data_IF_873755135075
#
_entry.id   IF_873755135075
#
_cell.length_a   1.000
_cell.length_b   1.000
_cell.length_c   1.000
_cell.angle_alpha   90.00
_cell.angle_beta   90.00
_cell.angle_gamma   90.00
#
_symmetry.space_group_name_H-M   'P 1'
#
loop_
_entity.id
_entity.type
_entity.pdbx_description
1 polymer ?
#
# COMPACT_ATOMS: atom_id res chain seq x y z
N UNK A 1 -105.13 6.50 -24.35
CA UNK A 1 -104.54 7.48 -23.81
C UNK A 1 -103.81 6.68 -22.85
N UNK A 2 -102.22 7.65 -22.47
CA UNK A 2 -101.19 6.65 -21.71
C UNK A 2 -101.47 6.05 -20.14
N UNK A 3 -100.65 5.22 -20.06
CA UNK A 3 -99.31 5.35 -19.96
C UNK A 3 -98.60 4.20 -19.26
N UNK A 4 -97.76 3.54 -19.68
CA UNK A 4 -96.08 3.30 -18.90
C UNK A 4 -95.95 2.82 -17.40
N UNK A 5 -94.94 1.83 -17.31
CA UNK A 5 -94.15 1.54 -16.64
C UNK A 5 -93.79 0.60 -16.75
N UNK A 6 -92.57 0.47 -16.81
CA UNK A 6 -91.51 -0.51 -17.03
C UNK A 6 -90.69 -0.98 -15.92
N UNK A 7 -89.80 -2.36 -15.40
CA UNK A 7 -88.96 -2.84 -14.54
C UNK A 7 -87.52 -2.67 -14.86
N UNK A 8 -86.68 -2.37 -14.24
CA UNK A 8 -85.53 -3.52 -14.09
C UNK A 8 -84.72 -4.01 -13.00
N UNK A 9 -84.56 -5.31 -12.44
CA UNK A 9 -83.47 -6.04 -13.68
C UNK A 9 -82.07 -5.81 -12.58
N UNK A 10 -81.01 -7.21 -12.26
CA UNK A 10 -80.49 -6.87 -11.55
C UNK A 10 -79.61 -6.78 -12.18
N UNK A 11 -78.38 -6.43 -11.79
CA UNK A 11 -76.60 -6.37 -12.29
C UNK A 11 -75.71 -5.98 -11.33
N UNK A 12 -74.47 -5.96 -11.12
CA UNK A 12 -73.26 -7.08 -11.71
C UNK A 12 -72.07 -7.08 -11.36
N UNK A 13 -71.07 -7.85 -10.80
CA UNK A 13 -70.23 -7.00 -9.82
C UNK A 13 -68.86 -6.87 -10.99
N UNK A 14 -68.11 -5.84 -10.39
CA UNK A 14 -67.20 -5.12 -10.77
C UNK A 14 -65.99 -5.54 -10.17
N UNK A 15 -64.40 -6.15 -10.75
CA UNK A 15 -63.33 -6.76 -10.48
C UNK A 15 -62.48 -5.23 -10.52
N UNK A 16 -61.19 -5.38 -9.56
CA UNK A 16 -60.21 -4.22 -9.65
C UNK A 16 -59.72 -4.21 -9.96
N UNK A 17 -59.35 -3.12 -11.19
CA UNK A 17 -57.75 -2.83 -12.39
C UNK A 17 -56.96 -3.03 -11.10
N UNK A 18 -55.98 -3.77 -11.95
CA UNK A 18 -54.70 -3.55 -11.77
C UNK A 18 -53.74 -2.83 -12.14
N UNK A 19 -53.52 -1.69 -11.17
CA UNK A 19 -52.12 -0.59 -12.02
C UNK A 19 -50.79 -1.36 -11.87
N UNK A 20 -50.36 -1.13 -13.15
CA UNK A 20 -49.44 -1.75 -13.60
C UNK A 20 -48.22 -0.79 -13.18
N UNK A 21 -47.53 -1.16 -12.07
CA UNK A 21 -46.04 -0.38 -11.61
C UNK A 21 -45.55 -0.41 -12.28
N UNK A 22 -45.06 -0.44 -13.38
CA UNK A 22 -44.01 0.01 -14.64
C UNK A 22 -42.67 0.95 -13.73
N UNK A 23 -42.22 0.45 -12.98
CA UNK A 23 -40.71 0.30 -12.24
C UNK A 23 -39.80 0.75 -13.65
N UNK A 24 -39.75 1.98 -14.59
CA UNK A 24 -38.91 2.59 -15.27
C UNK A 24 -37.57 2.68 -14.26
N UNK A 25 -36.50 1.40 -14.49
CA UNK A 25 -35.56 1.38 -14.04
C UNK A 25 -34.31 2.51 -15.38
N UNK A 26 -34.64 3.83 -14.46
CA UNK A 26 -33.25 4.59 -15.85
C UNK A 26 -32.30 4.78 -15.83
N UNK A 27 -31.74 3.60 -16.75
CA UNK A 27 -30.73 3.31 -17.01
C UNK A 27 -29.78 4.60 -17.04
N UNK A 28 -28.68 4.63 -16.27
CA UNK A 28 -27.52 5.67 -16.13
C UNK A 28 -26.80 6.00 -17.69
N UNK A 29 -26.85 6.85 -17.99
CA UNK A 29 -25.67 6.80 -19.57
C UNK A 29 -24.21 6.43 -18.92
N UNK A 30 -23.38 5.91 -19.64
CA UNK A 30 -22.00 5.49 -19.43
C UNK A 30 -21.07 6.44 -18.83
N UNK A 31 -21.52 8.10 -19.20
CA UNK A 31 -20.92 9.08 -18.75
C UNK A 31 -21.25 9.45 -17.03
N UNK A 32 -22.34 9.18 -16.81
CA UNK A 32 -23.16 9.30 -15.75
C UNK A 32 -22.46 8.21 -14.99
N UNK A 33 -22.70 7.37 -15.24
CA UNK A 33 -21.78 6.19 -14.61
C UNK A 33 -20.57 5.89 -14.01
N UNK A 34 -19.94 6.35 -14.94
CA UNK A 34 -18.46 6.99 -14.60
C UNK A 34 -18.33 8.04 -14.11
N UNK A 35 -18.91 8.86 -13.78
CA UNK A 35 -18.91 10.19 -12.79
C UNK A 35 -19.55 9.71 -11.39
N UNK A 36 -20.11 8.77 -11.18
CA UNK A 36 -21.03 8.06 -9.99
C UNK A 36 -20.09 8.04 -9.74
N UNK A 37 -19.48 6.88 -10.05
CA UNK A 37 -17.90 5.74 -9.97
C UNK A 37 -17.14 6.71 -9.12
N UNK A 38 -16.38 7.50 -9.64
CA UNK A 38 -15.39 8.53 -9.64
C UNK A 38 -15.73 9.27 -8.12
N UNK A 39 -16.98 9.94 -8.16
CA UNK A 39 -17.58 10.83 -6.64
C UNK A 39 -17.54 9.27 -5.50
N UNK A 40 -17.90 8.19 -5.71
CA UNK A 40 -18.01 6.71 -4.72
C UNK A 40 -16.52 6.66 -4.75
N UNK A 41 -15.48 6.81 -5.22
CA UNK A 41 -14.11 6.93 -5.33
C UNK A 41 -14.06 7.67 -4.66
N UNK A 42 -13.74 8.56 -4.50
CA UNK A 42 -13.60 10.25 -3.47
C UNK A 42 -14.12 9.77 -2.58
N UNK A 43 -15.07 9.37 -2.16
CA UNK A 43 -16.17 9.50 -1.06
C UNK A 43 -15.17 8.39 0.45
N UNK A 44 -15.08 7.10 -0.51
CA UNK A 44 -14.34 5.80 0.08
C UNK A 44 -13.03 6.62 0.76
N UNK A 45 -12.16 6.83 -0.43
CA UNK A 45 -10.88 7.64 0.11
C UNK A 45 -10.50 8.44 1.08
N UNK A 46 -11.61 9.54 0.90
CA UNK A 46 -11.66 10.84 2.20
C UNK A 46 -11.75 9.60 3.83
N UNK A 47 -13.09 8.98 3.37
CA UNK A 47 -13.55 8.13 4.37
C UNK A 47 -12.57 7.36 5.02
N UNK A 48 -11.46 6.33 3.76
CA UNK A 48 -10.41 5.64 4.19
C UNK A 48 -9.08 6.08 4.86
N UNK A 49 -9.24 7.56 4.61
CA UNK A 49 -7.62 8.41 5.58
C UNK A 49 -8.69 9.24 6.83
N UNK A 50 -9.82 9.15 7.16
CA UNK A 50 -10.62 9.87 8.38
C UNK A 50 -9.87 8.53 9.25
N UNK A 51 -10.21 6.98 8.11
CA UNK A 51 -10.04 6.39 9.57
C UNK A 51 -8.54 5.93 10.10
N UNK A 52 -7.93 5.86 8.98
CA UNK A 52 -6.65 6.33 9.08
C UNK A 52 -5.71 7.39 9.97
N UNK A 53 -6.49 8.61 10.36
CA UNK A 53 -6.25 9.82 11.23
C UNK A 53 -6.70 8.77 12.62
N UNK A 54 -8.19 8.25 12.78
CA UNK A 54 -8.86 8.12 13.87
C UNK A 54 -7.81 6.59 14.64
N UNK A 55 -7.07 5.97 13.72
CA UNK A 55 -6.52 4.53 14.16
C UNK A 55 -5.22 5.09 14.80
N UNK A 56 -4.20 6.09 14.23
CA UNK A 56 -3.31 6.71 14.14
C UNK A 56 -3.07 7.67 15.30
N UNK A 57 -4.01 8.26 15.97
CA UNK A 57 -4.58 9.01 16.99
C UNK A 57 -4.55 8.16 18.06
N UNK A 58 -5.26 7.11 18.34
CA UNK A 58 -5.65 5.82 19.04
C UNK A 58 -3.63 5.18 19.45
N UNK A 59 -3.60 5.35 18.58
CA UNK A 59 -1.82 5.19 18.42
C UNK A 59 -0.84 5.74 19.26
N UNK A 60 -1.46 7.29 19.23
CA UNK A 60 -0.39 8.82 19.27
C UNK A 60 0.57 8.49 18.38
N UNK A 61 0.41 8.22 17.65
CA UNK A 61 1.09 8.65 16.12
C UNK A 61 1.27 9.45 15.57
N UNK A 62 2.28 10.63 15.88
CA UNK A 62 2.63 11.87 14.91
C UNK A 62 1.75 11.58 13.49
N UNK A 63 1.41 12.70 13.04
CA UNK A 63 0.83 12.92 12.04
C UNK A 63 1.69 12.84 10.74
N UNK A 64 2.62 13.34 10.73
CA UNK A 64 3.87 13.01 9.68
C UNK A 64 3.82 11.44 9.37
N UNK A 65 3.80 10.76 10.59
CA UNK A 65 3.83 9.45 10.01
C UNK A 65 2.49 8.59 9.46
N UNK A 66 1.31 9.01 9.57
CA UNK A 66 0.51 8.77 8.56
C UNK A 66 0.37 9.26 7.29
N UNK A 67 1.23 10.02 6.62
CA UNK A 67 1.91 10.71 5.19
C UNK A 67 2.05 9.98 4.11
N UNK A 68 1.83 10.19 3.21
CA UNK A 68 2.06 9.32 2.09
C UNK A 68 2.13 10.15 0.67
N UNK A 69 2.83 9.26 -0.36
CA UNK A 69 2.70 10.33 -1.52
C UNK A 69 2.21 9.30 -2.53
N UNK A 70 1.47 10.32 -3.41
CA UNK A 70 0.89 9.63 -4.85
C UNK A 70 1.99 9.07 -5.98
N UNK A 71 1.69 8.01 -6.73
CA UNK A 71 2.31 7.56 -7.60
C UNK A 71 2.99 8.46 -8.87
N UNK A 72 1.92 9.28 -9.29
CA UNK A 72 2.71 11.28 -9.87
C UNK A 72 4.25 11.54 -8.86
N UNK A 73 4.30 11.98 -8.20
CA UNK A 73 4.36 12.57 -7.07
C UNK A 73 6.08 12.06 -6.70
N UNK A 74 5.95 10.49 -6.78
CA UNK A 74 6.95 9.73 -6.37
C UNK A 74 7.90 9.62 -7.88
N UNK A 75 7.79 9.77 -8.95
CA UNK A 75 7.84 10.14 -10.39
C UNK A 75 8.49 10.73 -10.59
N UNK A 76 7.45 12.42 -10.37
CA UNK A 76 8.26 13.32 -10.11
C UNK A 76 9.67 13.53 -9.83
N UNK A 77 9.44 13.31 -8.29
CA UNK A 77 10.82 13.53 -7.48
C UNK A 77 11.87 12.78 -7.79
N UNK A 78 11.43 11.37 -9.19
CA UNK A 78 12.65 10.51 -9.15
C UNK A 78 13.16 11.16 -10.62
N UNK A 79 12.55 11.93 -11.30
CA UNK A 79 12.54 12.65 -13.03
C UNK A 79 13.49 13.92 -12.02
N UNK A 80 13.19 14.51 -11.04
CA UNK A 80 14.05 15.64 -10.54
C UNK A 80 15.34 15.21 -9.85
N UNK A 81 16.19 14.42 -9.68
CA UNK A 81 17.30 13.51 -9.67
C UNK A 81 18.32 13.72 -10.39
N UNK A 82 19.14 14.13 -9.76
CA UNK A 82 20.98 14.27 -10.41
C UNK A 82 21.07 12.44 -11.52
N UNK A 83 21.45 12.63 -12.72
CA UNK A 83 21.96 11.50 -13.76
C UNK A 83 23.02 10.80 -12.84
N UNK A 84 23.50 11.58 -11.92
CA UNK A 84 24.95 10.92 -11.14
C UNK A 84 24.22 10.54 -10.11
N UNK A 85 22.75 10.12 -9.62
CA UNK A 85 22.72 10.37 -7.92
C UNK A 85 23.35 8.97 -7.70
N UNK A 86 23.50 7.69 -8.50
CA UNK A 86 23.61 6.34 -8.09
C UNK A 86 25.29 6.85 -7.59
N UNK A 87 26.29 7.42 -8.49
CA UNK A 87 27.44 6.99 -8.22
C UNK A 87 27.72 8.05 -7.17
N UNK A 88 27.15 9.01 -6.87
CA UNK A 88 27.54 10.10 -6.01
C UNK A 88 27.01 9.33 -4.47
N UNK A 89 26.08 8.37 -4.94
CA UNK A 89 25.64 7.67 -3.56
C UNK A 89 26.79 6.33 -3.26
N UNK A 90 27.20 5.84 -4.29
CA UNK A 90 28.31 4.98 -4.15
C UNK A 90 29.58 5.41 -3.81
N UNK A 91 30.22 6.35 -4.20
CA UNK A 91 31.57 7.55 -3.47
C UNK A 91 31.11 7.61 -2.15
N UNK A 92 29.91 7.87 -1.78
CA UNK A 92 29.55 8.31 -0.32
C UNK A 92 28.88 6.50 0.91
N UNK A 93 28.82 5.78 -0.36
CA UNK A 93 28.65 4.64 0.63
C UNK A 93 29.55 4.13 2.22
N UNK A 94 28.64 3.54 2.99
CA UNK A 94 28.81 3.63 5.01
C UNK A 94 29.72 2.03 4.61
N UNK A 95 30.13 2.10 5.61
CA UNK A 95 31.31 1.06 5.98
C UNK A 95 30.20 -0.01 7.30
N UNK A 96 29.78 -1.02 6.65
CA UNK A 96 28.99 -1.46 7.97
C UNK A 96 30.09 -2.96 8.78
N UNK A 97 30.20 -2.73 10.13
CA UNK A 97 30.97 -4.15 10.77
C UNK A 97 32.37 -4.18 10.06
N UNK A 98 32.85 -2.75 9.73
CA UNK A 98 34.19 -2.86 8.71
C UNK A 98 34.42 -3.16 7.65
N UNK A 99 33.28 -3.74 6.59
CA UNK A 99 32.71 -3.79 5.47
C UNK A 99 32.03 -2.76 4.79
N UNK A 100 32.69 -2.25 3.71
CA UNK A 100 32.00 -1.33 2.80
C UNK A 100 31.13 -1.92 1.98
N UNK A 101 30.08 -1.18 2.35
CA UNK A 101 28.22 -1.72 1.41
C UNK A 101 29.14 -2.08 0.14
N UNK A 102 28.38 -3.16 -0.33
CA UNK A 102 28.47 -3.22 -2.23
C UNK A 102 28.31 -1.99 -2.74
N UNK A 103 28.28 -1.75 -4.51
CA UNK A 103 28.05 -0.71 -4.94
C UNK A 103 26.82 -0.88 -5.52
N UNK A 104 25.69 0.24 -5.25
CA UNK A 104 24.18 -0.41 -6.28
C UNK A 104 24.56 0.31 -7.41
N UNK A 105 23.97 -0.92 -8.34
CA UNK A 105 23.96 -1.00 -9.84
C UNK A 105 22.86 0.61 -10.40
N UNK A 106 21.65 0.40 -9.31
CA UNK A 106 20.15 1.24 -10.30
C UNK A 106 20.26 1.93 -8.60
N UNK A 107 19.18 3.02 -9.67
CA UNK A 107 18.55 3.87 -8.23
C UNK A 107 17.23 2.71 -7.13
N UNK A 108 17.70 2.42 -6.29
CA UNK A 108 17.31 1.96 -5.56
C UNK A 108 17.24 2.39 -4.20
N UNK A 109 15.82 1.58 -3.42
CA UNK A 109 15.75 2.12 -1.68
C UNK A 109 17.06 2.79 -1.16
N UNK A 110 18.11 1.91 -1.10
CA UNK A 110 19.41 2.32 -0.30
C UNK A 110 20.04 3.81 -0.85
N UNK A 111 19.81 3.90 -2.24
CA UNK A 111 20.08 5.45 -3.34
C UNK A 111 19.08 6.17 -2.56
N UNK A 112 17.94 6.45 -2.50
CA UNK A 112 17.10 6.78 -2.47
C UNK A 112 17.01 7.11 -1.08
N UNK A 113 17.07 6.85 0.11
CA UNK A 113 17.21 6.35 1.89
C UNK A 113 18.62 7.57 1.71
N UNK A 114 19.65 7.48 1.42
CA UNK A 114 20.86 8.61 1.38
C UNK A 114 20.44 9.72 0.61
N UNK A 115 19.99 10.02 -0.50
CA UNK A 115 19.26 11.16 -1.61
C UNK A 115 17.99 12.03 -0.11
N UNK A 116 17.56 11.27 0.38
CA UNK A 116 16.09 11.50 1.23
C UNK A 116 17.09 12.42 2.95
N UNK A 117 18.21 11.42 2.98
CA UNK A 117 18.96 11.82 4.21
C UNK A 117 19.58 13.58 3.67
N UNK A 118 20.01 14.03 2.69
CA UNK A 118 20.76 14.87 2.09
C UNK A 118 19.68 15.54 2.35
N UNK A 119 18.29 15.54 1.73
CA UNK A 119 17.30 16.72 1.46
C UNK A 119 16.21 17.02 3.48
N UNK A 120 16.70 16.20 4.08
CA UNK A 120 16.20 16.08 5.11
C UNK A 120 16.79 17.03 6.01
N UNK A 121 18.43 16.64 5.76
CA UNK A 121 19.34 17.46 6.23
C UNK A 121 19.07 19.44 5.99
N UNK A 122 19.08 19.66 4.63
CA UNK A 122 18.35 20.99 4.25
C UNK A 122 16.78 21.46 4.93
N UNK A 123 16.14 20.85 5.34
CA UNK A 123 14.83 20.87 5.43
C UNK A 123 14.64 20.96 6.79
N UNK A 124 15.78 20.78 7.72
CA UNK A 124 15.76 20.99 9.06
C UNK A 124 15.30 19.62 9.50
N UNK A 125 15.70 18.37 9.69
CA UNK A 125 15.72 17.12 9.89
C UNK A 125 14.40 16.40 9.39
N UNK A 126 13.51 16.68 8.72
CA UNK A 126 12.05 16.80 8.28
C UNK A 126 12.25 15.54 7.39
N UNK A 127 10.84 14.84 7.19
CA UNK A 127 10.70 13.75 6.59
C UNK A 127 10.72 13.97 4.91
N UNK A 128 10.51 13.88 4.23
CA UNK A 128 10.19 14.70 2.59
C UNK A 128 8.28 14.26 2.90
N UNK A 129 8.08 13.65 3.20
CA UNK A 129 6.13 14.16 2.87
C UNK A 129 6.31 15.11 4.32
N UNK A 130 6.84 15.21 5.25
CA UNK A 130 6.82 16.26 6.09
C UNK A 130 7.09 17.73 5.51
N UNK A 131 8.18 17.64 4.65
CA UNK A 131 8.59 19.27 4.18
C UNK A 131 7.11 19.06 3.25
N UNK A 132 6.75 17.69 2.18
CA UNK A 132 6.11 18.99 1.37
C UNK A 132 4.39 19.19 1.60
N UNK A 133 4.20 18.43 2.74
CA UNK A 133 2.93 18.76 3.30
C UNK A 133 2.71 19.74 4.15
N UNK A 134 3.64 20.21 4.36
CA UNK A 134 4.04 21.93 5.01
C UNK A 134 3.57 23.03 3.97
N UNK A 135 4.39 22.42 2.79
CA UNK A 135 4.32 23.70 1.85
C UNK A 135 2.93 23.48 0.95
N UNK A 136 1.97 22.25 0.94
CA UNK A 136 1.05 22.51 0.19
C UNK A 136 0.66 21.96 -0.82
N UNK A 137 2.03 20.94 -1.27
CA UNK A 137 1.90 19.89 -1.75
C UNK A 137 0.61 19.10 -2.36
N UNK A 138 0.19 19.29 -3.50
CA UNK A 138 -0.75 18.23 -3.26
C UNK A 138 -0.90 16.76 -4.09
N UNK A 139 0.44 16.11 -3.98
CA UNK A 139 0.99 14.83 -4.16
C UNK A 139 0.92 13.99 -2.77
N UNK A 140 1.29 14.89 -1.80
CA UNK A 140 1.24 14.22 -0.64
C UNK A 140 0.01 14.25 0.17
N UNK A 141 -0.54 13.37 1.37
CA UNK A 141 -1.50 13.23 2.03
C UNK A 141 -1.52 12.23 3.15
N UNK A 142 -2.99 12.13 3.61
CA UNK A 142 -2.64 10.49 4.50
C UNK A 142 -2.75 9.15 3.47
N UNK A 143 -1.53 8.34 4.00
CA UNK A 143 -1.46 7.62 3.41
C UNK A 143 -2.94 6.35 3.59
N UNK A 144 -3.14 5.69 2.62
CA UNK A 144 -4.51 4.71 2.57
C UNK A 144 -4.11 3.39 2.50
N UNK A 145 -2.58 3.52 1.66
CA UNK A 145 -1.83 1.81 1.79
C UNK A 145 -0.75 1.83 1.58
N UNK A 146 -0.30 0.77 2.55
CA UNK A 146 0.81 0.93 3.53
C UNK A 146 1.94 -0.06 2.22
N UNK A 147 2.93 0.35 1.69
CA UNK A 147 3.92 -0.42 1.15
C UNK A 147 5.01 -1.47 2.03
N UNK A 148 4.73 -2.36 1.84
CA UNK A 148 6.00 -3.13 2.59
C UNK A 148 6.83 -3.55 0.86
N UNK A 149 8.32 -3.57 0.67
CA UNK A 149 9.21 -3.72 -0.10
C UNK A 149 10.45 -3.64 0.27
N UNK A 150 11.32 -3.93 -0.67
CA UNK A 150 13.11 -4.31 -0.21
C UNK A 150 13.81 -3.43 -1.03
N UNK A 151 14.78 -2.88 -0.07
CA UNK A 151 15.54 -1.72 -0.63
C UNK A 151 16.70 -1.88 -1.96
N UNK A 152 16.63 -3.18 -2.36
CA UNK A 152 17.17 -3.17 -3.43
C UNK A 152 16.41 -3.56 -4.69
N UNK A 153 15.23 -3.48 -4.37
CA UNK A 153 14.11 -3.32 -5.77
C UNK A 153 14.37 -1.77 -6.21
N UNK A 154 14.66 -1.69 -7.37
CA UNK A 154 14.72 -0.49 -8.17
C UNK A 154 13.70 0.64 -7.92
N UNK A 155 13.67 1.84 -7.95
CA UNK A 155 12.47 2.93 -7.75
C UNK A 155 11.73 2.97 -9.06
N UNK A 156 12.11 2.84 -9.88
CA UNK A 156 11.12 2.27 -11.58
C UNK A 156 10.45 0.99 -11.43
N UNK A 157 10.92 0.24 -10.72
CA UNK A 157 10.00 -1.10 -10.53
C UNK A 157 8.78 -0.93 -9.20
N UNK A 158 9.36 -0.14 -8.40
CA UNK A 158 8.43 0.20 -7.23
C UNK A 158 7.35 1.34 -7.87
N UNK A 159 7.68 2.12 -8.72
CA UNK A 159 6.61 3.18 -9.32
C UNK A 159 5.87 2.08 -10.29
N UNK A 160 6.35 1.13 -11.03
CA UNK A 160 5.46 0.14 -12.23
C UNK A 160 4.59 -0.52 -11.78
N UNK A 161 4.94 -0.94 -10.49
CA UNK A 161 4.28 -1.94 -9.30
C UNK A 161 2.80 -1.25 -8.75
N UNK A 162 3.38 0.20 -8.47
CA UNK A 162 2.11 0.89 -7.81
C UNK A 162 1.23 1.25 -8.41
N UNK A 163 1.78 1.57 -10.12
CA UNK A 163 0.64 1.69 -10.84
C UNK A 163 0.18 0.61 -11.45
N UNK A 164 0.54 -0.33 -11.77
CA UNK A 164 0.02 -1.46 -11.86
C UNK A 164 -1.20 -1.92 -10.99
N UNK A 165 -1.19 -1.77 -9.35
CA UNK A 165 -1.62 -1.74 -8.61
C UNK A 165 -3.22 -0.76 -8.97
N UNK A 166 -2.70 0.56 -8.97
CA UNK A 166 -3.68 0.98 -9.42
C UNK A 166 -4.99 0.80 -10.60
N UNK A 167 -4.06 0.17 -11.54
CA UNK A 167 -4.72 -0.68 -12.74
C UNK A 167 -5.63 -1.62 -12.33
N UNK A 168 -5.39 -2.25 -10.94
CA UNK A 168 -5.87 -3.55 -10.76
C UNK A 168 -7.13 -2.95 -9.85
N UNK A 169 -7.06 -2.12 -9.06
CA UNK A 169 -7.93 -1.73 -8.38
C UNK A 169 -8.60 0.25 -8.68
N UNK A 170 -9.63 -0.57 -10.04
CA UNK A 170 -10.13 0.79 -10.18
C UNK A 170 -11.19 1.64 -9.35
N UNK A 171 -11.38 0.91 -7.94
CA UNK A 171 -11.78 1.55 -7.00
C UNK A 171 -11.19 2.70 -6.28
N UNK A 172 -9.85 2.26 -6.33
CA UNK A 172 -8.98 3.43 -5.46
C UNK A 172 -8.80 4.69 -6.28
N UNK A 173 -8.45 6.00 -5.69
CA UNK A 173 -8.28 7.19 -6.95
C UNK A 173 -6.91 7.29 -6.95
N UNK A 174 -6.83 7.70 -8.81
CA UNK A 174 -5.54 7.62 -9.21
C UNK A 174 -4.68 8.51 -8.31
N UNK A 175 -4.74 9.61 -7.57
CA UNK A 175 -4.09 9.95 -6.48
C UNK A 175 -4.09 9.51 -5.31
N UNK A 176 -4.22 8.01 -5.22
CA UNK A 176 -4.32 7.69 -3.64
C UNK A 176 -2.72 7.65 -3.25
N UNK A 177 -2.65 7.85 -2.17
CA UNK A 177 -1.47 8.25 -1.00
C UNK A 177 -0.66 6.63 -0.87
N UNK A 178 0.51 6.37 -0.94
CA UNK A 178 1.08 5.35 -0.83
C UNK A 178 1.97 5.54 0.40
N UNK A 179 2.30 4.81 1.53
CA UNK A 179 2.77 4.81 2.26
C UNK A 179 4.42 4.55 1.97
N UNK A 180 5.52 4.90 2.09
CA UNK A 180 6.83 4.68 1.64
C UNK A 180 7.58 4.92 2.36
N UNK A 181 8.41 3.83 2.85
CA UNK A 181 9.37 4.11 4.56
C UNK A 181 10.50 5.07 4.59
N UNK A 182 10.91 5.13 2.55
CA UNK A 182 11.92 6.53 2.07
C UNK A 182 11.29 7.36 2.56
N UNK A 183 10.29 7.81 2.19
CA UNK A 183 9.57 8.84 2.27
C UNK A 183 9.24 9.38 3.32
N UNK A 184 8.06 8.75 4.16
CA UNK A 184 7.71 8.85 5.35
C UNK A 184 8.87 8.81 6.72
N UNK A 185 9.32 7.93 6.89
CA UNK A 185 10.34 7.72 7.60
C UNK A 185 11.78 9.35 8.11
N UNK A 186 11.94 9.74 8.93
CA UNK A 186 13.10 10.37 8.74
C UNK A 186 14.41 9.93 8.57
N UNK A 187 14.80 9.92 7.51
CA UNK A 187 15.84 9.69 7.01
C UNK A 187 17.27 10.55 7.85
N UNK A 188 18.02 9.86 8.60
CA UNK A 188 19.23 10.62 8.66
C UNK A 188 20.81 9.87 8.56
N UNK A 189 21.96 10.35 8.03
CA UNK A 189 23.42 9.49 7.78
C UNK A 189 24.19 10.14 9.35
N UNK A 190 23.47 11.21 9.88
CA UNK A 190 24.57 11.47 11.20
C UNK A 190 23.80 11.34 12.67
N UNK A 191 22.19 11.55 12.72
CA UNK A 191 21.73 11.12 13.66
C UNK A 191 20.76 9.99 13.37
N UNK A 192 21.70 9.18 13.84
CA UNK A 192 20.84 7.62 13.74
C UNK A 192 19.49 7.14 14.60
N UNK A 193 19.29 8.00 16.16
CA UNK A 193 18.28 7.86 17.21
C UNK A 193 17.29 8.54 16.18
N UNK A 194 17.20 9.37 15.35
CA UNK A 194 16.07 10.09 14.46
C UNK A 194 15.33 9.23 13.80
N UNK A 195 15.95 8.15 12.78
CA UNK A 195 15.45 7.49 11.78
C UNK A 195 14.94 6.38 13.23
N UNK A 196 15.68 5.87 14.31
CA UNK A 196 15.45 4.70 15.05
C UNK A 196 14.22 4.75 15.26
N UNK A 197 13.89 6.18 16.05
CA UNK A 197 12.82 6.67 17.14
C UNK A 197 11.16 6.18 15.93
N UNK A 198 11.43 6.59 14.37
CA UNK A 198 10.38 6.71 13.65
C UNK A 198 10.34 4.69 13.39
N UNK A 199 11.32 4.13 12.76
CA UNK A 199 11.46 2.63 13.08
C UNK A 199 10.67 2.15 13.87
N UNK A 200 10.97 2.07 14.98
CA UNK A 200 10.19 1.80 16.46
C UNK A 200 8.81 1.87 15.86
N UNK A 201 8.03 2.59 15.47
CA UNK A 201 6.65 3.18 15.13
C UNK A 201 6.29 2.41 14.54
N UNK A 202 7.19 1.89 13.20
CA UNK A 202 6.85 0.82 12.51
C UNK A 202 5.16 -0.06 12.34
N UNK A 203 5.41 -0.48 13.10
CA UNK A 203 4.45 -1.22 13.16
C UNK A 203 3.18 -1.11 13.88
N UNK A 204 3.33 0.24 14.12
CA UNK A 204 1.73 1.08 14.74
C UNK A 204 1.32 1.94 13.60
N UNK A 205 1.98 2.19 12.50
CA UNK A 205 2.21 2.62 11.19
C UNK A 205 1.13 1.63 10.18
N UNK A 206 1.89 0.82 9.80
CA UNK A 206 0.84 -0.79 9.39
C UNK A 206 -0.57 -0.62 10.14
N UNK A 207 -0.58 -0.71 11.51
CA UNK A 207 -1.71 -0.65 11.94
C UNK A 207 -2.82 0.04 11.84
N UNK A 208 -2.02 1.54 11.75
CA UNK A 208 -3.04 2.91 11.87
C UNK A 208 -3.38 2.74 10.18
N UNK A 209 -2.44 2.65 9.32
CA UNK A 209 -3.03 2.49 7.66
C UNK A 209 -4.02 0.93 7.41
N UNK A 210 -4.46 0.22 8.12
CA UNK A 210 -4.84 -0.82 8.26
C UNK A 210 -4.57 -2.13 6.78
N UNK A 211 -3.69 -0.97 5.69
CA UNK A 211 -3.91 -1.74 4.74
C UNK A 211 -2.76 -2.19 3.73
N UNK A 212 -2.05 -3.50 3.59
CA UNK A 212 -0.60 -3.47 3.36
C UNK A 212 -0.45 -3.96 1.67
N UNK A 213 -0.14 -3.58 1.25
CA UNK A 213 0.46 -3.95 -0.39
C UNK A 213 2.13 -4.22 -0.09
N UNK A 214 2.51 -5.56 -0.04
CA UNK A 214 4.04 -6.54 -0.84
C UNK A 214 4.55 -6.34 -1.63
N UNK A 215 5.51 -5.57 -2.43
CA UNK A 215 5.89 -5.31 -3.52
C UNK A 215 6.60 -6.67 -3.47
N UNK A 216 6.37 -8.04 -3.98
CA UNK A 216 7.16 -9.00 -4.48
C UNK A 216 7.57 -9.45 -5.96
N UNK A 217 9.33 -8.81 -5.81
CA UNK A 217 10.16 -8.63 -6.82
C UNK A 217 11.17 -9.20 -6.85
N UNK A 218 11.65 -10.36 -7.93
CA UNK A 218 11.12 -10.87 -8.56
C UNK A 218 9.62 -11.94 -8.18
N UNK A 219 8.94 -12.06 -8.87
CA UNK A 219 8.37 -13.00 -7.87
C UNK A 219 8.34 -14.20 -7.76
N UNK A 220 9.03 -15.22 -8.45
CA UNK A 220 10.01 -16.54 -8.22
C UNK A 220 11.26 -16.45 -7.28
N UNK A 221 11.33 -15.32 -6.49
CA UNK A 221 12.45 -15.20 -5.60
C UNK A 221 11.88 -14.11 -4.68
N UNK A 222 11.14 -14.47 -3.47
CA UNK A 222 10.60 -14.20 -2.48
C UNK A 222 11.81 -13.25 -1.69
N UNK A 223 12.77 -12.40 -1.85
CA UNK A 223 13.74 -11.68 -1.51
C UNK A 223 13.13 -10.62 -0.09
N UNK A 224 11.46 -10.27 -0.66
CA UNK A 224 10.81 -9.27 0.55
C UNK A 224 10.66 -10.23 1.84
N UNK A 225 10.26 -11.60 1.78
CA UNK A 225 9.92 -12.31 2.52
C UNK A 225 11.13 -12.89 3.51
N UNK A 226 12.45 -12.42 2.58
CA UNK A 226 13.56 -12.87 3.70
C UNK A 226 14.19 -11.60 4.48
N UNK A 227 13.85 -10.75 4.65
CA UNK A 227 13.97 -9.68 5.01
C UNK A 227 13.14 -8.68 6.19
N UNK A 228 13.88 -8.91 7.72
CA UNK A 228 13.44 -8.43 8.80
C UNK A 228 12.16 -7.53 9.16
N UNK A 229 12.77 -6.42 8.26
CA UNK A 229 11.59 -5.78 8.45
C UNK A 229 10.14 -5.80 7.41
N UNK A 230 10.16 -6.78 6.67
CA UNK A 230 9.12 -6.69 5.59
C UNK A 230 8.15 -7.76 6.38
N UNK A 231 9.07 -8.70 7.22
CA UNK A 231 8.14 -10.01 8.24
C UNK A 231 7.63 -9.20 9.21
N UNK A 232 8.11 -8.03 9.36
CA UNK A 232 7.14 -7.29 11.01
C UNK A 232 6.41 -6.50 10.43
N UNK A 233 6.30 -6.00 8.88
CA UNK A 233 4.95 -5.46 8.44
C UNK A 233 4.18 -6.49 7.86
N UNK A 234 4.60 -7.45 7.88
CA UNK A 234 3.19 -8.83 7.54
C UNK A 234 2.68 -9.24 8.64
N UNK A 235 3.29 -9.17 9.43
CA UNK A 235 3.31 -10.10 11.35
C UNK A 235 2.31 -8.60 11.56
N UNK A 236 2.13 -7.41 11.28
CA UNK A 236 1.76 -6.77 12.00
C UNK A 236 0.46 -6.07 11.40
N UNK A 237 0.30 -6.16 9.96
CA UNK A 237 -0.74 -6.38 9.59
C UNK A 237 -1.87 -7.06 9.67
N UNK A 238 -1.10 -8.89 9.75
CA UNK A 238 -1.96 -9.64 10.14
C UNK A 238 -2.31 -9.92 12.06
N UNK A 239 -1.45 -9.62 12.66
CA UNK A 239 -2.23 -9.30 13.98
C UNK A 239 -3.11 -8.02 14.42
N UNK A 240 -3.20 -7.40 13.10
CA UNK A 240 -4.59 -6.64 13.45
C UNK A 240 -5.83 -6.37 12.21
N UNK A 241 -5.98 -7.91 11.80
CA UNK A 241 -6.50 -8.23 10.76
C UNK A 241 -7.20 -7.20 9.67
N UNK A 242 -5.89 -6.13 9.19
CA UNK A 242 -5.48 -5.34 8.13
C UNK A 242 -5.77 -5.99 7.23
N UNK A 243 -6.01 -5.29 5.98
CA UNK A 243 -5.90 -6.28 4.55
C UNK A 243 -4.65 -6.31 3.76
N UNK A 244 -3.99 -7.65 3.29
CA UNK A 244 -2.86 -7.71 3.35
C UNK A 244 -3.23 -8.29 1.34
N UNK A 245 -2.15 -7.62 0.60
CA UNK A 245 -2.53 -7.99 -1.00
C UNK A 245 -0.94 -8.41 -1.61
N UNK A 246 -0.68 -9.15 -2.23
CA UNK A 246 0.73 -9.01 -3.11
C UNK A 246 0.37 -7.87 -4.27
N UNK A 247 1.29 -7.11 -4.83
CA UNK A 247 2.13 -6.31 -5.94
C UNK A 247 3.14 -6.85 -6.58
N UNK A 248 3.09 -6.80 -7.72
CA UNK A 248 4.48 -6.90 -8.76
C UNK A 248 4.50 -6.01 -10.05
N UNK A 249 5.44 -5.81 -10.63
CA UNK A 249 6.10 -4.83 -11.92
C UNK A 249 4.78 -5.71 -12.80
N UNK A 250 4.42 -5.12 -13.77
CA UNK A 250 3.52 -5.23 -14.86
C UNK A 250 4.42 -6.59 -16.01
N UNK A 251 6.01 -6.59 -15.60
CA UNK A 251 5.89 -7.48 -16.78
C UNK A 251 6.03 -9.17 -15.45
N UNK A 252 6.29 -8.32 -14.33
CA UNK A 252 6.25 -9.93 -13.27
C UNK A 252 5.07 -10.56 -13.12
N UNK A 253 4.03 -9.44 -12.79
CA UNK A 253 3.14 -9.69 -12.84
C UNK A 253 1.95 -10.88 -14.22
N UNK A 254 2.57 -10.23 -15.35
CA UNK A 254 2.23 -10.99 -16.76
C UNK A 254 2.67 -12.81 -16.89
N UNK A 255 4.06 -12.52 -15.92
CA UNK A 255 4.98 -13.79 -16.43
C UNK A 255 4.50 -14.72 -15.18
N UNK A 256 4.02 -14.45 -13.91
CA UNK A 256 3.68 -14.89 -12.80
C UNK A 256 2.04 -15.51 -13.22
N UNK A 257 1.07 -14.88 -13.99
CA UNK A 257 0.07 -15.10 -14.91
C UNK A 257 0.28 -16.44 -15.47
N UNK A 258 1.45 -16.44 -16.25
CA UNK A 258 2.01 -17.23 -17.12
C UNK A 258 2.23 -18.50 -16.55
N UNK A 259 3.00 -18.35 -15.45
CA UNK A 259 3.61 -19.40 -14.50
C UNK A 259 3.14 -20.20 -14.06
N UNK A 260 2.03 -19.66 -13.05
CA UNK A 260 0.49 -20.39 -12.59
C UNK A 260 0.06 -21.42 -13.57
N UNK A 261 -0.69 -20.98 -14.54
CA UNK A 261 -1.02 -22.17 -15.20
C UNK A 261 -0.23 -22.93 -16.14
N UNK A 262 1.09 -22.84 -16.28
CA UNK A 262 2.09 -23.78 -16.81
C UNK A 262 3.20 -24.10 -16.05
N UNK A 263 3.31 -23.61 -14.56
CA UNK A 263 4.53 -24.52 -14.01
C UNK A 263 3.76 -24.16 -12.05
N UNK A 264 2.61 -24.36 -11.88
CA UNK A 264 1.85 -24.14 -10.60
C UNK A 264 3.28 -24.99 -9.90
N UNK A 265 3.36 -26.44 -9.63
CA UNK A 265 3.73 -26.71 -8.77
C UNK A 265 5.60 -26.33 -8.16
N UNK A 266 6.22 -25.53 -9.26
CA UNK A 266 7.68 -25.18 -8.79
C UNK A 266 7.17 -23.40 -8.03
N UNK A 267 6.37 -22.75 -8.59
CA UNK A 267 5.63 -21.88 -7.77
C UNK A 267 5.13 -22.25 -6.23
N UNK A 268 4.42 -23.16 -5.68
CA UNK A 268 4.20 -23.89 -5.19
C UNK A 268 5.48 -24.07 -4.17
N UNK A 269 6.57 -24.97 -4.42
CA UNK A 269 7.35 -25.23 -3.73
C UNK A 269 8.53 -24.23 -3.29
N UNK A 270 8.58 -23.32 -4.30
CA UNK A 270 9.73 -21.95 -3.75
C UNK A 270 8.67 -21.16 -2.26
N UNK A 271 7.56 -20.56 -2.72
CA UNK A 271 6.71 -20.74 -1.57
C UNK A 271 6.69 -21.29 -0.28
N UNK A 272 6.71 -22.94 -0.47
CA UNK A 272 6.66 -23.74 0.51
C UNK A 272 8.07 -23.10 1.48
N UNK A 273 9.45 -23.44 0.36
CA UNK A 273 10.89 -22.80 0.94
C UNK A 273 11.06 -21.72 2.12
N UNK A 274 9.88 -20.46 2.05
CA UNK A 274 10.11 -19.55 2.89
C UNK A 274 9.99 -20.15 4.22
N UNK A 275 10.75 -19.34 5.33
CA UNK A 275 10.76 -19.78 6.39
C UNK A 275 11.19 -17.83 7.25
N UNK A 276 9.87 -16.96 7.70
CA UNK A 276 10.19 -15.74 7.92
C UNK A 276 11.42 -15.75 9.40
N UNK A 277 11.41 -16.79 10.02
CA UNK A 277 12.98 -17.00 10.56
C UNK A 277 13.99 -16.96 10.63
N UNK A 278 14.01 -16.84 9.00
CA UNK A 278 15.57 -16.58 8.32
C UNK A 278 16.04 -15.52 8.21
N UNK A 279 14.58 -14.84 7.93
CA UNK A 279 14.60 -13.08 7.66
C UNK A 279 15.82 -12.15 8.50
N UNK A 280 16.68 -11.59 7.55
CA UNK A 280 17.71 -10.60 8.03
C UNK A 280 17.56 -9.19 7.18
N UNK A 281 17.88 -8.44 8.20
CA UNK A 281 18.56 -7.36 8.53
C UNK A 281 19.96 -7.17 7.86
N UNK A 282 20.71 -5.77 7.13
CA UNK A 282 21.92 -5.58 7.02
C UNK A 282 23.09 -5.34 8.12
N UNK A 283 21.99 -4.80 8.74
CA UNK A 283 22.97 -4.81 10.83
C UNK A 283 22.06 -6.34 11.34
N UNK A 284 22.59 -7.03 12.12
CA UNK A 284 22.72 -8.28 12.33
C UNK A 284 22.13 -7.88 13.66
N UNK A 285 21.98 -6.85 14.54
CA UNK A 285 21.42 -6.39 15.80
C UNK A 285 19.97 -5.73 15.62
N UNK A 286 19.49 -5.90 14.44
CA UNK A 286 18.39 -4.93 13.74
C UNK A 286 17.91 -6.30 13.72
N UNK A 287 18.49 -7.49 13.01
CA UNK A 287 17.77 -8.59 12.93
C UNK A 287 17.18 -10.03 14.13
N UNK A 288 18.23 -9.47 15.36
CA UNK A 288 17.90 -9.96 16.46
C UNK A 288 16.54 -9.27 17.70
N UNK A 289 17.04 -7.73 17.12
CA UNK A 289 15.91 -7.32 18.00
C UNK A 289 14.57 -7.26 17.16
N UNK A 290 14.05 -7.24 15.94
CA UNK A 290 13.00 -7.11 15.16
C UNK A 290 12.31 -8.76 15.09
N UNK A 291 13.17 -9.87 15.22
CA UNK A 291 12.60 -11.20 15.44
C UNK A 291 12.55 -11.55 17.01
N UNK A 292 13.22 -11.17 17.57
CA UNK A 292 12.92 -11.05 18.81
C UNK A 292 11.38 -10.52 19.26
N UNK A 293 11.45 -9.47 19.17
CA UNK A 293 9.89 -8.46 19.38
C UNK A 293 9.24 -9.65 18.54
N UNK A 294 9.11 -10.06 17.36
CA UNK A 294 7.95 -10.42 17.16
C UNK A 294 7.59 -11.69 17.84
N UNK A 295 8.45 -12.33 18.03
CA UNK A 295 8.07 -13.75 19.06
C UNK A 295 7.87 -13.89 20.05
N UNK A 296 7.88 -12.44 20.91
CA UNK A 296 6.57 -12.02 22.27
C UNK A 296 5.75 -11.42 21.99
N UNK A 297 5.31 -11.53 20.70
CA UNK A 297 3.80 -10.75 20.49
C UNK A 297 3.28 -12.74 19.70
N UNK A 298 1.84 -12.29 20.65
CA UNK A 298 0.67 -13.53 20.04
C UNK A 298 0.66 -14.06 18.99
N UNK A 299 1.03 -15.70 18.74
CA UNK A 299 1.17 -16.04 17.42
C UNK A 299 3.05 -16.67 17.40
N UNK A 300 3.51 -15.71 17.49
CA UNK A 300 5.01 -15.29 17.05
C UNK A 300 5.26 -15.50 15.71
N UNK A 301 6.48 -15.79 15.31
CA UNK A 301 6.74 -16.12 13.73
C UNK A 301 6.12 -17.39 13.08
N UNK A 302 5.94 -18.53 14.07
CA UNK A 302 4.81 -19.16 13.65
C UNK A 302 3.39 -19.04 13.09
N UNK A 303 2.76 -18.16 13.57
CA UNK A 303 1.66 -17.72 12.91
C UNK A 303 2.14 -16.75 11.48
N UNK A 304 2.72 -16.06 12.37
CA UNK A 304 3.34 -15.26 10.70
C UNK A 304 3.73 -16.07 9.74
N UNK A 305 4.76 -17.18 9.60
CA UNK A 305 4.31 -18.43 8.62
C UNK A 305 3.43 -18.91 7.80
N UNK A 306 2.39 -19.16 8.51
CA UNK A 306 1.39 -19.25 8.38
C UNK A 306 0.49 -18.50 7.22
N UNK A 307 0.45 -17.08 7.80
CA UNK A 307 -0.03 -16.16 6.83
C UNK A 307 0.45 -16.12 5.27
N UNK A 308 1.77 -16.37 5.67
CA UNK A 308 2.47 -16.10 4.33
C UNK A 308 2.10 -17.10 3.33
N UNK A 309 2.14 -18.69 4.06
CA UNK A 309 1.71 -19.57 3.02
C UNK A 309 0.61 -20.01 2.68
N UNK A 310 -0.57 -18.93 3.41
CA UNK A 310 -1.97 -18.98 3.24
C UNK A 310 -2.19 -17.73 1.77
N UNK A 311 -1.21 -17.08 1.21
CA UNK A 311 -1.27 -15.80 0.11
C UNK A 311 -1.04 -16.95 -0.92
#
# INVERSE_FOLDING_TARGET
MGCSASLPGVADATTPTAASTTRIAASLSPDRLAAHAATASVLRAALNADLVSQRAAERNLPERLTLGLSVDAIEEYITALPADVVEQCNENRPTINGVRVPANATLNGYVNQWQIARRSEADGGKAYCEALYECGDPGVGVATVFVSWFLETPLATLVDALRQYLRLHPELPPDTKFWVCDFVIRQSTRQLDVTMNDVKRLGDCVRAVGHTVLLMEPWYDPSPLRRAYCIKEVFHTQASGARFEVVMSAEQQAAFETALVEDFDSIATKLSEVDVRKAECRNPRDTEQILGELETLPGGLTECNKAVFGL
#
